data_IF_650166983122
#
_entry.id   IF_650166983122
#
_cell.length_a   1.000
_cell.length_b   1.000
_cell.length_c   1.000
_cell.angle_alpha   90.00
_cell.angle_beta   90.00
_cell.angle_gamma   90.00
#
_symmetry.space_group_name_H-M   'P 1'
#
loop_
_entity.id
_entity.type
_entity.pdbx_description
1 polymer ?
#
# COMPACT_ATOMS: atom_id res chain seq x y z
N UNK A 1 -8.42 -11.88 5.50
CA UNK A 1 -7.50 -10.80 5.62
C UNK A 1 -7.72 -9.93 5.75
N UNK A 2 -6.83 -8.75 6.50
CA UNK A 2 -7.46 -7.50 7.03
C UNK A 2 -6.76 -6.28 5.83
N UNK A 3 -7.64 -5.38 4.84
CA UNK A 3 -7.51 -4.53 3.66
C UNK A 3 -6.18 -4.23 3.83
N UNK A 4 -4.88 -3.36 5.03
CA UNK A 4 -3.83 -3.31 4.58
C UNK A 4 -2.78 -4.58 4.17
N UNK A 5 -2.83 -5.59 4.14
CA UNK A 5 -2.01 -7.19 4.02
C UNK A 5 -2.85 -7.44 2.67
N UNK A 6 -4.29 -7.37 2.32
CA UNK A 6 -4.77 -7.15 0.85
C UNK A 6 -3.87 -6.42 -0.07
N UNK A 7 -3.71 -5.06 0.31
CA UNK A 7 -3.28 -4.01 -0.46
C UNK A 7 -1.74 -4.40 -0.25
N UNK A 8 -0.95 -4.35 -0.10
CA UNK A 8 0.35 -4.99 0.58
C UNK A 8 0.05 -6.06 -0.61
N UNK A 9 -0.13 -7.22 -0.41
CA UNK A 9 0.24 -8.44 -1.70
C UNK A 9 -0.20 -7.68 -2.80
N UNK A 10 -1.33 -7.28 -3.38
CA UNK A 10 -1.96 -6.94 -4.60
C UNK A 10 -0.48 -5.74 -5.31
N UNK A 11 0.19 -5.59 -4.57
CA UNK A 11 1.63 -4.45 -4.73
C UNK A 11 2.51 -5.63 -5.07
N UNK A 12 2.59 -7.10 -4.94
CA UNK A 12 3.28 -8.22 -5.53
C UNK A 12 4.46 -8.02 -5.00
N UNK A 13 5.59 -8.49 -5.43
CA UNK A 13 7.01 -7.98 -4.70
C UNK A 13 7.53 -7.26 -3.74
N UNK A 14 7.33 -5.87 -4.88
CA UNK A 14 7.49 -4.66 -4.12
C UNK A 14 6.32 -3.74 -2.74
N UNK A 15 5.37 -4.94 -3.00
CA UNK A 15 3.83 -4.81 -1.94
C UNK A 15 3.59 -3.54 -1.75
N UNK A 16 3.22 -3.14 -0.49
CA UNK A 16 2.70 -1.57 -0.65
C UNK A 16 2.99 -0.20 -1.28
N UNK A 17 4.28 -0.50 -1.18
CA UNK A 17 5.27 0.84 -1.67
C UNK A 17 4.92 0.94 -3.84
N UNK A 18 4.81 -0.12 -4.17
CA UNK A 18 4.08 -0.47 -5.83
C UNK A 18 2.41 -0.45 -5.44
N UNK A 19 2.18 -0.87 -4.91
CA UNK A 19 0.44 -0.76 -4.90
C UNK A 19 -0.24 1.06 -4.54
N UNK A 20 1.05 1.33 -3.90
CA UNK A 20 0.78 3.21 -3.71
C UNK A 20 1.38 3.72 -4.90
N UNK A 21 2.65 3.50 -5.72
CA UNK A 21 2.89 4.24 -6.68
C UNK A 21 1.72 3.98 -8.02
N UNK A 22 0.82 2.89 -8.21
CA UNK A 22 0.34 2.43 -9.22
C UNK A 22 -1.24 3.31 -8.90
N UNK A 23 -1.74 3.29 -7.88
CA UNK A 23 -3.21 3.86 -7.49
C UNK A 23 -3.09 4.63 -6.62
N UNK A 24 -1.86 5.48 -6.11
CA UNK A 24 -2.22 6.69 -5.53
C UNK A 24 -2.16 8.09 -6.12
N UNK A 25 -2.56 8.31 -7.15
CA UNK A 25 -3.31 9.26 -7.70
C UNK A 25 -4.65 9.26 -7.81
N UNK A 26 -5.25 8.01 -8.07
CA UNK A 26 -6.74 8.04 -7.92
C UNK A 26 -7.34 8.56 -6.07
N UNK A 27 -6.55 8.88 -5.40
CA UNK A 27 -6.92 9.63 -4.17
C UNK A 27 -7.25 11.01 -4.69
N UNK A 28 -6.84 11.68 -5.94
CA UNK A 28 -7.28 12.81 -5.71
C UNK A 28 -8.54 13.08 -6.75
N UNK A 29 -9.06 12.04 -6.98
CA UNK A 29 -10.52 11.80 -7.67
C UNK A 29 -11.35 12.15 -6.29
N UNK A 30 -12.45 12.65 -7.05
CA UNK A 30 -13.61 13.11 -5.65
C UNK A 30 -15.20 12.03 -5.35
N UNK A 31 -13.92 11.26 -5.00
CA UNK A 31 -14.91 9.65 -4.32
C UNK A 31 -15.67 9.75 -2.99
N UNK A 32 -14.85 11.16 -2.12
CA UNK A 32 -15.95 11.59 -0.92
C UNK A 32 -15.80 13.12 -0.85
N UNK A 33 -16.60 13.77 0.39
CA UNK A 33 -16.43 15.14 0.20
C UNK A 33 -15.12 15.53 1.43
N UNK A 34 -14.35 14.47 1.25
CA UNK A 34 -12.75 15.08 2.52
C UNK A 34 -11.63 14.96 1.38
N UNK A 35 -11.14 16.24 1.37
CA UNK A 35 -9.49 15.86 1.08
C UNK A 35 -8.67 15.11 1.07
N UNK A 36 -7.89 14.83 -0.11
CA UNK A 36 -7.27 13.14 0.29
C UNK A 36 -5.74 14.01 0.47
N UNK A 37 -4.60 13.74 1.38
CA UNK A 37 -3.42 14.41 1.94
C UNK A 37 -2.37 13.72 1.05
N UNK A 38 -1.54 14.54 0.85
CA UNK A 38 -0.17 14.29 0.19
C UNK A 38 0.33 13.01 0.18
N UNK A 39 0.21 11.96 -0.55
CA UNK A 39 1.21 10.88 -0.74
C UNK A 39 2.21 11.14 -0.35
N UNK A 40 3.19 11.55 0.28
CA UNK A 40 4.60 12.07 0.69
C UNK A 40 5.62 10.56 0.56
N UNK A 41 6.54 10.32 0.02
CA UNK A 41 7.78 9.81 0.01
C UNK A 41 7.70 8.98 1.31
N UNK A 42 7.97 10.07 3.01
CA UNK A 42 7.89 9.09 4.18
C UNK A 42 6.65 8.47 4.44
N UNK A 43 5.39 8.89 3.82
CA UNK A 43 4.00 8.18 4.08
C UNK A 43 3.90 7.00 3.60
N UNK A 44 4.49 6.81 2.66
CA UNK A 44 5.01 5.63 1.64
C UNK A 44 5.60 4.63 2.69
N UNK A 45 6.75 5.18 2.74
CA UNK A 45 8.06 4.60 3.35
C UNK A 45 7.25 4.20 4.85
N UNK A 46 6.51 5.09 5.56
CA UNK A 46 6.58 4.40 6.91
C UNK A 46 5.11 3.40 6.48
N UNK A 47 4.38 2.89 5.63
CA UNK A 47 3.41 2.20 5.59
C UNK A 47 3.85 1.07 4.96
N UNK A 48 4.92 1.18 4.20
CA UNK A 48 5.89 -0.07 3.41
C UNK A 48 6.51 -0.98 5.11
N UNK A 49 7.31 -0.26 5.46
CA UNK A 49 8.16 -0.76 6.52
C UNK A 49 6.89 -1.83 7.56
N UNK A 50 5.92 -1.27 7.50
CA UNK A 50 4.77 -1.79 8.94
C UNK A 50 4.25 -3.30 8.01
N UNK A 51 4.52 -3.64 6.90
CA UNK A 51 3.83 -4.42 6.29
C UNK A 51 5.26 -5.72 5.69
N UNK A 52 6.24 -5.40 5.46
CA UNK A 52 7.45 -6.11 5.11
C UNK A 52 7.75 -7.60 5.45
N UNK A 53 6.83 -7.99 6.74
CA UNK A 53 6.47 -9.27 7.55
C UNK A 53 5.10 -9.66 6.94
N UNK A 54 4.41 -9.07 6.74
CA UNK A 54 2.72 -9.71 6.64
C UNK A 54 3.03 -9.81 4.79
N UNK A 55 2.58 -11.44 4.76
CA UNK A 55 2.35 -11.92 3.79
C UNK A 55 3.64 -12.55 2.91
N UNK A 56 4.54 -13.13 3.85
CA UNK A 56 5.30 -14.29 3.60
C UNK A 56 4.70 -15.07 3.36
N UNK A 57 4.18 -16.33 3.16
CA UNK A 57 3.60 -17.42 3.04
C UNK A 57 5.13 -18.29 3.50
N UNK A 58 4.43 -19.73 4.02
CA UNK A 58 5.44 -20.19 4.45
C UNK A 58 6.62 -20.43 3.03
N UNK A 59 8.20 -20.44 2.84
CA UNK A 59 8.37 -20.62 2.01
C UNK A 59 8.26 -21.99 1.48
N UNK A 60 7.39 -22.53 0.36
CA UNK A 60 7.51 -23.99 -0.23
C UNK A 60 8.76 -24.24 -1.28
N UNK A 61 9.87 -24.60 0.17
CA UNK A 61 11.07 -25.45 -0.81
C UNK A 61 10.76 -26.59 -0.95
#
# INVERSE_FOLDING_TARGET
MGTNLTFHLAGGEEGMRHMLGQFGPALKLPWTKLEAPDLTEDLIGVRARRLRGAGRGPDHG
#
